data_IF_930784962915
#
_entry.id   IF_930784962915
#
_cell.length_a   1.000
_cell.length_b   1.000
_cell.length_c   1.000
_cell.angle_alpha   90.00
_cell.angle_beta   90.00
_cell.angle_gamma   90.00
#
_symmetry.space_group_name_H-M   'P 1'
#
loop_
_entity.id
_entity.type
_entity.pdbx_description
1 polymer ?
#
# COMPACT_ATOMS: atom_id res chain seq x y z
N UNK A 1 4.42 6.88 -11.54
CA UNK A 1 5.00 6.40 -13.00
C UNK A 1 3.85 5.73 -13.71
N UNK A 2 4.09 5.71 -15.32
CA UNK A 2 3.23 4.98 -16.40
C UNK A 2 3.72 3.74 -15.88
N UNK A 3 2.62 2.72 -15.80
CA UNK A 3 2.95 1.27 -16.15
C UNK A 3 2.14 0.42 -17.02
N UNK A 4 2.60 -0.54 -17.62
CA UNK A 4 1.57 -1.35 -18.52
C UNK A 4 0.88 -2.35 -17.89
N UNK A 5 -0.45 -2.96 -17.92
CA UNK A 5 -1.15 -3.84 -16.95
C UNK A 5 -2.14 -4.34 -18.36
N UNK A 6 -2.92 -5.41 -18.54
CA UNK A 6 -3.35 -6.48 -19.06
C UNK A 6 -4.36 -4.99 -19.91
N UNK A 7 -4.71 -4.37 -19.04
CA UNK A 7 -6.26 -3.02 -19.46
C UNK A 7 -4.78 -1.51 -20.20
N UNK A 8 -3.95 -1.96 -20.34
CA UNK A 8 -3.11 -1.09 -21.28
C UNK A 8 -2.14 -0.31 -20.29
N UNK A 9 -2.24 1.27 -20.56
CA UNK A 9 -0.86 1.95 -20.19
C UNK A 9 -1.92 2.77 -19.30
N UNK A 10 -0.88 3.05 -17.69
CA UNK A 10 -1.66 3.87 -16.66
C UNK A 10 -1.04 4.87 -16.47
N UNK A 11 -1.30 5.78 -17.28
CA UNK A 11 -0.82 7.28 -16.89
C UNK A 11 -0.33 7.66 -15.60
N UNK A 12 0.20 8.52 -15.04
CA UNK A 12 1.06 8.96 -13.58
C UNK A 12 -0.29 10.09 -13.82
N UNK A 13 -0.96 10.22 -12.74
CA UNK A 13 -1.94 10.95 -12.38
C UNK A 13 -1.46 12.13 -11.60
N UNK A 14 -0.05 11.72 -10.20
CA UNK A 14 -0.44 12.45 -9.22
C UNK A 14 -0.02 14.23 -9.37
N UNK A 15 0.68 14.77 -10.18
CA UNK A 15 0.42 16.02 -10.89
C UNK A 15 -1.02 16.52 -10.91
N UNK A 16 -1.85 16.14 -11.44
CA UNK A 16 -3.33 15.99 -11.58
C UNK A 16 -4.01 15.89 -10.39
N UNK A 17 -3.79 15.32 -9.54
CA UNK A 17 -4.00 15.02 -8.00
C UNK A 17 -3.91 16.27 -7.27
N UNK A 18 -2.58 16.91 -7.62
CA UNK A 18 -2.20 17.68 -6.68
C UNK A 18 -2.58 18.67 -7.13
N UNK A 19 -3.03 19.46 -8.32
CA UNK A 19 -3.73 20.57 -8.38
C UNK A 19 -4.73 20.56 -8.75
N UNK A 20 -5.69 19.24 -8.59
CA UNK A 20 -7.24 19.47 -7.83
C UNK A 20 -6.96 20.18 -6.78
N UNK A 21 -6.55 19.31 -5.85
CA UNK A 21 -6.32 19.62 -4.10
C UNK A 21 -6.08 20.79 -4.28
N UNK A 22 -5.25 21.61 -4.54
CA UNK A 22 -4.27 22.98 -4.41
C UNK A 22 -5.65 23.45 -4.65
N UNK A 23 -6.47 23.42 -6.09
CA UNK A 23 -7.47 24.81 -6.30
C UNK A 23 -8.88 24.31 -5.50
N UNK A 24 -9.22 23.28 -4.87
CA UNK A 24 -10.26 22.82 -3.71
C UNK A 24 -10.00 22.86 -2.48
N UNK A 25 -8.66 24.39 -2.48
CA UNK A 25 -8.32 23.94 -0.90
C UNK A 25 -8.05 22.54 0.19
N UNK A 26 -8.04 21.43 -0.84
CA UNK A 26 -8.42 19.84 0.03
C UNK A 26 -7.28 19.64 0.88
N UNK A 27 -7.36 19.16 2.25
CA UNK A 27 -6.49 18.53 3.17
C UNK A 27 -6.55 16.97 3.23
N UNK A 28 -7.28 16.27 1.83
CA UNK A 28 -7.37 15.19 1.94
C UNK A 28 -5.97 14.28 1.98
N UNK A 29 -5.76 13.20 2.91
CA UNK A 29 -4.94 12.25 2.85
C UNK A 29 -4.37 11.17 1.82
N UNK A 30 -2.88 12.05 1.05
CA UNK A 30 -2.96 10.61 -0.36
C UNK A 30 -1.57 9.52 0.15
N UNK A 31 -2.56 8.27 -0.06
CA UNK A 31 -1.62 6.68 0.22
C UNK A 31 -1.58 6.61 -1.55
N UNK A 32 -0.17 6.55 -1.73
CA UNK A 32 0.30 6.23 -3.09
C UNK A 32 0.85 4.61 -3.02
N UNK A 33 -0.02 3.92 -3.82
CA UNK A 33 0.74 2.46 -4.32
C UNK A 33 2.06 2.64 -4.93
N UNK A 34 3.08 1.52 -4.07
CA UNK A 34 4.60 1.89 -4.54
C UNK A 34 4.60 0.51 -5.50
N UNK A 35 4.41 0.09 -7.14
CA UNK A 35 4.29 -0.78 -7.61
C UNK A 35 2.67 -1.20 -7.38
N UNK A 36 2.20 -0.70 -8.51
CA UNK A 36 0.74 -1.05 -8.92
C UNK A 36 0.51 -2.64 -9.06
N UNK A 37 -0.41 -3.00 -8.43
CA UNK A 37 -0.65 -4.94 -8.91
C UNK A 37 -1.23 -4.97 -9.99
N UNK A 38 -0.54 -5.91 -10.80
CA UNK A 38 -0.72 -6.13 -11.86
C UNK A 38 -0.07 -5.16 -13.39
N UNK A 39 0.21 -4.68 -12.38
CA UNK A 39 1.38 -3.47 -13.36
C UNK A 39 2.35 -3.98 -13.41
N UNK A 40 3.33 -4.08 -14.41
CA UNK A 40 4.90 -3.38 -14.85
C UNK A 40 5.36 -2.16 -15.47
N UNK A 41 6.29 -1.77 -14.44
CA UNK A 41 6.75 0.01 -14.78
C UNK A 41 7.52 -0.12 -16.34
N UNK A 42 7.67 0.63 -17.22
CA UNK A 42 8.03 1.16 -18.03
C UNK A 42 9.76 1.13 -18.35
N UNK A 43 9.99 1.50 -17.62
CA UNK A 43 11.75 1.14 -17.34
C UNK A 43 12.07 0.67 -15.79
N UNK A 44 13.15 -0.04 -15.49
CA UNK A 44 13.95 -0.47 -14.62
C UNK A 44 13.70 0.31 -13.59
N UNK A 45 13.59 0.56 -12.61
CA UNK A 45 13.49 1.20 -11.34
C UNK A 45 13.19 0.28 -10.07
N UNK A 46 14.22 0.78 -8.80
CA UNK A 46 14.14 0.01 -7.94
C UNK A 46 12.53 0.76 -7.16
N UNK A 47 12.80 -0.60 -5.87
CA UNK A 47 11.05 -0.41 -5.07
C UNK A 47 11.92 0.89 -4.31
N UNK A 48 12.66 1.43 -3.73
CA UNK A 48 13.25 2.30 -3.11
C UNK A 48 13.15 4.04 -3.68
N UNK A 49 13.44 3.56 -5.21
CA UNK A 49 13.60 4.93 -6.08
C UNK A 49 11.86 5.24 -6.33
N UNK A 50 10.95 4.73 -6.74
CA UNK A 50 9.61 4.40 -6.58
C UNK A 50 9.33 5.04 -5.91
N UNK A 51 9.09 4.33 -4.72
CA UNK A 51 9.02 4.93 -2.72
C UNK A 51 9.41 6.65 -2.43
N UNK A 52 10.51 6.50 -2.94
CA UNK A 52 11.27 8.04 -3.03
C UNK A 52 10.68 9.24 -4.05
N UNK A 53 10.20 8.82 -5.40
CA UNK A 53 9.50 9.39 -6.02
C UNK A 53 7.84 9.97 -5.64
N UNK A 54 7.23 8.46 -5.19
CA UNK A 54 6.05 9.04 -4.80
C UNK A 54 5.93 10.01 -3.48
N UNK A 55 7.01 9.89 -2.64
CA UNK A 55 7.43 11.13 -1.90
C UNK A 55 7.85 12.26 -1.96
N UNK A 56 8.09 12.03 -2.41
CA UNK A 56 9.36 13.69 -3.25
C UNK A 56 8.83 14.22 -3.74
N UNK A 57 8.38 13.35 -4.60
CA UNK A 57 7.79 14.47 -6.08
C UNK A 57 6.73 14.03 -6.33
N UNK A 58 5.84 13.27 -5.93
CA UNK A 58 3.97 12.47 -5.94
C UNK A 58 3.26 13.41 -4.65
N UNK A 59 4.45 13.87 -3.79
CA UNK A 59 3.82 14.66 -2.52
C UNK A 59 2.93 13.30 -1.84
N UNK A 60 2.83 12.34 -1.65
CA UNK A 60 2.51 11.62 -0.86
C UNK A 60 2.67 11.31 0.32
N UNK A 61 1.64 11.67 1.19
CA UNK A 61 1.30 11.42 2.32
C UNK A 61 2.18 10.11 3.15
N UNK A 62 1.56 8.77 2.78
CA UNK A 62 2.12 7.35 2.85
C UNK A 62 1.76 7.09 1.82
N UNK A 63 2.74 5.99 2.09
CA UNK A 63 2.93 5.10 0.66
C UNK A 63 2.15 3.40 1.04
N UNK A 64 2.13 3.22 0.27
CA UNK A 64 1.09 1.75 0.23
C UNK A 64 1.72 0.43 -0.56
N UNK A 65 2.44 -0.91 0.08
CA UNK A 65 2.97 -1.79 -0.67
C UNK A 65 1.81 -2.88 -0.78
N UNK A 66 2.04 -3.30 -2.05
CA UNK A 66 0.78 -4.26 -1.75
C UNK A 66 1.62 -5.61 -2.96
N UNK A 67 1.05 -6.63 -2.22
CA UNK A 67 1.52 -7.76 -3.09
C UNK A 67 0.85 -8.08 -4.50
N UNK A 68 1.58 -9.14 -5.46
CA UNK A 68 1.27 -8.91 -6.72
C UNK A 68 -0.02 -9.31 -7.34
N UNK A 69 -1.30 -9.85 -6.31
CA UNK A 69 -2.51 -10.09 -6.51
C UNK A 69 -3.36 -9.81 -5.44
N UNK A 70 -4.60 -9.61 -5.56
CA UNK A 70 -5.45 -9.37 -4.49
C UNK A 70 -5.56 -10.85 -3.89
N UNK A 71 -5.12 -10.66 -2.47
CA UNK A 71 -5.49 -11.23 -1.53
C UNK A 71 -3.75 -12.26 -1.07
N UNK A 72 -3.08 -12.03 -1.98
CA UNK A 72 -1.40 -12.11 -2.09
C UNK A 72 -0.74 -11.38 -1.15
N UNK A 73 -0.17 -11.39 0.11
CA UNK A 73 0.43 -10.57 0.45
C UNK A 73 1.87 -10.52 0.14
N UNK A 74 2.73 -8.81 0.29
CA UNK A 74 3.56 -8.81 -0.68
C UNK A 74 5.25 -9.56 0.15
N UNK A 75 6.08 -9.57 -0.42
CA UNK A 75 7.08 -9.88 0.52
C UNK A 75 7.71 -8.86 1.48
N UNK A 76 7.63 -9.89 2.70
CA UNK A 76 8.19 -8.90 3.49
C UNK A 76 9.36 -8.39 3.54
N UNK A 77 10.75 -8.22 2.85
CA UNK A 77 11.98 -7.69 2.57
C UNK A 77 11.79 -6.58 1.23
N UNK A 78 10.60 -6.98 0.89
CA UNK A 78 10.21 -5.67 0.06
C UNK A 78 9.70 -4.62 0.92
N UNK A 79 8.86 -4.81 1.85
CA UNK A 79 8.19 -3.62 2.72
C UNK A 79 9.20 -3.01 3.73
N UNK A 80 10.02 -3.90 4.26
CA UNK A 80 10.96 -3.66 4.96
C UNK A 80 12.08 -2.29 4.19
N UNK A 81 12.44 -2.60 2.83
CA UNK A 81 13.47 -1.83 1.90
C UNK A 81 12.64 -0.42 1.62
N UNK A 82 11.48 -0.49 1.47
CA UNK A 82 10.11 0.52 1.50
C UNK A 82 10.56 1.26 2.51
N UNK A 83 10.09 0.73 3.59
CA UNK A 83 10.43 1.49 5.19
C UNK A 83 11.44 2.36 5.30
N UNK A 84 12.38 1.45 5.19
CA UNK A 84 13.98 1.93 5.65
C UNK A 84 14.39 2.98 4.19
N UNK A 85 13.77 3.40 3.34
CA UNK A 85 14.23 4.47 2.08
C UNK A 85 13.62 5.85 2.24
N UNK A 86 12.22 5.73 2.91
CA UNK A 86 11.49 6.97 3.08
C UNK A 86 11.56 7.06 4.98
N UNK A 87 11.14 8.74 4.74
CA UNK A 87 10.75 8.98 6.46
C UNK A 87 8.98 9.12 6.23
N UNK A 88 8.12 8.75 4.83
CA UNK A 88 6.85 8.79 5.46
C UNK A 88 6.21 7.23 6.15
N UNK A 89 4.99 7.44 5.97
CA UNK A 89 4.32 6.14 6.93
C UNK A 89 4.41 5.06 5.91
N UNK A 90 4.43 3.82 5.74
CA UNK A 90 4.25 2.64 4.98
C UNK A 90 3.51 1.76 5.68
N UNK A 91 2.73 1.44 4.81
CA UNK A 91 0.96 0.32 4.87
C UNK A 91 1.39 -1.22 4.31
N UNK A 92 1.12 -1.85 4.72
CA UNK A 92 0.94 -3.48 3.39
C UNK A 92 -0.42 -3.62 3.52
N UNK A 93 -0.72 -3.25 2.29
CA UNK A 93 -2.14 -3.45 1.27
C UNK A 93 -2.26 -4.84 0.87
N UNK A 94 -2.54 -5.80 1.40
CA UNK A 94 -3.17 -6.85 0.89
C UNK A 94 -2.28 -8.01 1.48
N UNK A 95 -3.63 -9.63 1.47
CA UNK A 95 -3.36 -10.87 2.24
C UNK A 95 -2.65 -10.64 3.76
N UNK A 96 -2.86 -9.68 4.17
CA UNK A 96 -2.57 -9.40 5.95
C UNK A 96 -4.10 -10.73 6.38
N UNK A 97 -3.18 -11.77 7.53
CA UNK A 97 -3.67 -12.39 8.27
C UNK A 97 -3.05 -12.48 9.98
N UNK A 98 -4.40 -12.62 10.99
CA UNK A 98 -3.22 -13.17 12.14
C UNK A 98 -2.43 -13.37 12.14
N UNK A 99 -1.87 -14.98 11.21
CA UNK A 99 -0.46 -15.57 11.25
C UNK A 99 0.58 -14.85 10.24
N UNK A 100 0.12 -13.73 9.68
CA UNK A 100 1.59 -13.99 8.58
C UNK A 100 1.72 -11.86 9.52
N UNK A 101 1.05 -11.50 10.27
CA UNK A 101 1.25 -10.35 10.42
C UNK A 101 2.43 -9.48 11.34
N UNK A 102 3.25 -10.30 11.84
CA UNK A 102 4.44 -10.67 12.34
C UNK A 102 5.41 -10.26 11.89
N UNK A 103 5.44 -10.41 10.33
CA UNK A 103 6.56 -10.23 9.65
C UNK A 103 6.55 -9.32 8.82
N UNK A 104 5.35 -8.18 9.15
CA UNK A 104 5.12 -6.67 8.63
C UNK A 104 5.56 -6.13 10.08
N UNK A 105 5.90 -6.29 11.00
CA UNK A 105 6.61 -5.58 12.44
C UNK A 105 7.11 -4.15 11.86
N UNK A 106 7.51 -4.12 11.06
CA UNK A 106 7.83 -2.97 10.30
C UNK A 106 7.44 -2.06 9.93
N UNK A 107 6.19 -2.27 9.15
CA UNK A 107 5.46 -1.55 8.58
C UNK A 107 4.51 -0.74 9.80
N UNK A 108 3.62 0.02 9.10
CA UNK A 108 3.40 1.69 10.21
C UNK A 108 1.77 1.17 9.96
N UNK A 109 1.50 0.11 9.73
CA UNK A 109 -0.34 -0.42 9.68
C UNK A 109 -0.79 -1.27 8.67
N UNK A 110 -1.99 -1.03 8.18
CA UNK A 110 -2.35 -2.24 7.60
C UNK A 110 -3.41 -1.51 6.70
N UNK A 111 -3.52 -2.32 5.30
CA UNK A 111 -5.06 -2.22 4.87
C UNK A 111 -5.60 -3.64 4.87
N UNK A 112 -6.81 -3.73 5.45
CA UNK A 112 -7.17 -5.51 4.99
C UNK A 112 -8.60 -5.40 4.44
N UNK A 113 -8.94 -6.37 3.29
CA UNK A 113 -9.94 -6.51 2.86
C UNK A 113 -10.49 -8.12 3.11
N UNK A 114 -9.66 -8.88 1.99
CA UNK A 114 -10.25 -10.78 1.71
C UNK A 114 -10.36 -11.26 3.48
N UNK A 115 -9.46 -11.42 3.77
CA UNK A 115 -9.42 -11.70 4.96
C UNK A 115 -10.41 -11.57 6.62
N UNK A 116 -10.94 -10.30 5.97
CA UNK A 116 -11.96 -9.72 6.88
C UNK A 116 -13.72 -10.30 6.35
N UNK A 117 -13.31 -10.61 5.58
CA UNK A 117 -14.96 -11.52 4.99
C UNK A 117 -15.05 -12.56 4.86
N UNK A 118 -16.46 -12.80 4.91
CA UNK A 118 -17.23 -14.32 5.05
C UNK A 118 -17.12 -14.24 3.43
N UNK A 119 -17.72 -15.59 3.07
CA UNK A 119 -18.42 -16.34 1.93
C UNK A 119 -19.80 -15.05 1.55
N UNK A 120 -20.44 -14.62 2.08
CA UNK A 120 -21.37 -13.96 1.36
C UNK A 120 -20.89 -12.24 1.33
N UNK A 121 -19.50 -12.00 1.56
CA UNK A 121 -18.88 -10.71 1.08
C UNK A 121 -18.88 -9.84 2.30
N UNK A 122 -19.43 -10.14 3.31
CA UNK A 122 -19.59 -9.54 4.65
C UNK A 122 -18.56 -9.59 5.81
N UNK A 123 -18.27 -8.24 6.35
CA UNK A 123 -17.20 -8.43 7.08
C UNK A 123 -17.40 -9.10 8.84
N UNK A 124 -16.69 -10.22 8.90
CA UNK A 124 -16.90 -11.09 10.09
C UNK A 124 -16.30 -10.20 10.89
N UNK A 125 -16.77 -10.11 12.02
CA UNK A 125 -16.78 -9.21 13.48
C UNK A 125 -15.50 -10.39 14.26
N UNK A 126 -15.24 -11.55 13.82
CA UNK A 126 -14.42 -12.22 14.93
C UNK A 126 -12.97 -12.30 14.34
N UNK A 127 -13.36 -12.23 12.75
CA UNK A 127 -11.95 -11.99 11.75
C UNK A 127 -11.25 -11.02 12.19
N UNK A 128 -12.18 -10.28 12.49
CA UNK A 128 -12.06 -8.87 12.67
C UNK A 128 -11.43 -8.26 14.19
N UNK A 129 -11.82 -8.99 14.81
CA UNK A 129 -11.26 -8.87 16.16
C UNK A 129 -10.22 -9.47 16.48
N UNK A 130 -9.75 -10.87 15.93
CA UNK A 130 -8.48 -11.65 15.88
C UNK A 130 -7.23 -10.75 15.44
N UNK A 131 -7.68 -10.27 14.17
CA UNK A 131 -6.46 -9.42 13.47
C UNK A 131 -6.28 -8.28 14.03
N UNK A 132 -7.64 -7.18 14.56
CA UNK A 132 -6.89 -6.36 16.03
C UNK A 132 -5.83 -6.93 16.84
N UNK A 133 -6.26 -7.60 17.17
CA UNK A 133 -6.07 -8.33 18.32
C UNK A 133 -4.39 -8.69 18.28
N UNK A 134 -3.74 -9.67 17.20
CA UNK A 134 -2.48 -9.77 16.59
C UNK A 134 -2.04 -8.58 16.64
N UNK A 135 -2.35 -7.27 15.62
CA UNK A 135 -1.70 -5.99 15.22
C UNK A 135 -1.47 -5.01 16.62
N UNK A 136 -2.10 -5.10 18.11
CA UNK A 136 -2.28 -4.72 19.10
C UNK A 136 -0.86 -5.40 19.69
N UNK A 137 -0.55 -6.80 19.30
CA UNK A 137 0.63 -7.36 19.79
C UNK A 137 2.06 -7.16 19.13
N UNK A 138 1.93 -6.05 18.06
CA UNK A 138 3.03 -5.67 17.39
C UNK A 138 3.40 -4.50 18.14
N UNK A 139 2.24 -3.49 18.98
CA UNK A 139 2.76 -2.61 19.50
C UNK A 139 2.16 -1.22 18.54
N UNK A 140 1.00 -1.30 18.23
CA UNK A 140 0.22 -0.25 16.96
C UNK A 140 -0.83 -0.09 16.61
#
# INVERSE_FOLDING_TARGET
>A
EAVVSAEGILEPVAREVMEIMTRLNSKITVLADVFVKHGSPLHKMTIEDVAKDCVERDLADALVVTGPRTGEPPDPLLVRRVVKAVSAKVLVGSGITPNNVNDYKDAHGFIVGTYLKDEEGQIDSVKARQLVGAVKQLGK
#
